data_IF_494554887984
#
_entry.id   IF_494554887984
#
_cell.length_a   1.000
_cell.length_b   1.000
_cell.length_c   1.000
_cell.angle_alpha   90.00
_cell.angle_beta   90.00
_cell.angle_gamma   90.00
#
_symmetry.space_group_name_H-M   'P 1'
#
loop_
_entity.id
_entity.type
_entity.pdbx_description
1 polymer ?
#
# COMPACT_ATOMS: atom_id res chain seq x y z
N UNK A 1 31.41 51.56 -30.61
CA UNK A 1 31.11 51.54 -29.32
C UNK A 1 30.07 50.25 -28.91
N UNK A 2 30.43 49.62 -27.58
CA UNK A 2 29.51 48.28 -27.13
C UNK A 2 28.13 48.40 -27.17
N UNK A 3 27.47 47.21 -27.93
CA UNK A 3 26.12 46.72 -27.82
C UNK A 3 26.93 45.48 -26.69
N UNK A 4 26.37 45.88 -25.76
CA UNK A 4 26.22 44.39 -24.34
C UNK A 4 24.34 44.04 -24.28
N UNK A 5 24.50 42.51 -24.57
CA UNK A 5 23.18 42.25 -24.64
C UNK A 5 22.97 42.13 -22.91
N UNK A 6 21.51 42.27 -22.71
CA UNK A 6 20.81 41.91 -21.70
C UNK A 6 20.29 40.42 -21.51
N UNK A 7 21.25 39.84 -20.87
CA UNK A 7 20.90 38.08 -20.51
C UNK A 7 19.75 37.56 -19.63
N UNK A 8 18.45 38.06 -20.00
CA UNK A 8 17.51 37.32 -19.69
C UNK A 8 17.60 35.87 -18.97
N UNK A 9 17.40 36.03 -17.18
CA UNK A 9 17.71 34.88 -16.57
C UNK A 9 15.82 34.36 -16.58
N UNK A 10 15.98 33.00 -17.72
CA UNK A 10 14.97 32.29 -18.09
C UNK A 10 14.42 31.36 -16.68
N UNK A 11 14.32 31.47 -15.85
CA UNK A 11 13.20 30.31 -14.43
C UNK A 11 12.66 29.24 -15.41
N UNK A 12 13.29 28.04 -15.78
CA UNK A 12 13.03 27.30 -16.21
C UNK A 12 12.20 26.38 -14.47
N UNK A 13 11.14 26.19 -14.35
CA UNK A 13 10.38 25.85 -13.22
C UNK A 13 10.38 24.18 -13.34
N UNK A 14 11.14 23.80 -13.24
CA UNK A 14 11.12 21.98 -12.81
C UNK A 14 10.17 21.61 -12.01
N UNK A 15 8.95 21.20 -12.95
CA UNK A 15 7.95 21.19 -11.86
C UNK A 15 8.37 19.11 -11.81
N UNK A 16 8.78 18.72 -10.41
CA UNK A 16 9.30 17.56 -9.80
C UNK A 16 7.74 17.18 -9.70
N UNK A 17 7.39 15.79 -10.80
CA UNK A 17 6.50 15.23 -10.52
C UNK A 17 6.92 14.17 -9.55
N UNK A 18 6.39 13.97 -8.32
CA UNK A 18 6.97 12.95 -7.07
C UNK A 18 5.96 12.16 -7.44
N UNK A 19 6.08 10.97 -8.10
CA UNK A 19 5.53 9.81 -8.06
C UNK A 19 5.88 9.00 -6.84
N UNK A 20 5.01 9.15 -6.16
CA UNK A 20 5.41 8.36 -4.97
C UNK A 20 4.73 6.60 -5.24
N UNK A 21 5.95 6.10 -5.20
CA UNK A 21 5.64 4.16 -5.65
C UNK A 21 4.52 3.98 -4.27
N UNK A 22 3.70 2.68 -4.81
CA UNK A 22 3.22 2.32 -3.86
C UNK A 22 3.74 0.47 -3.47
N UNK A 23 3.98 0.23 -2.61
CA UNK A 23 4.75 -0.99 -2.17
C UNK A 23 3.28 -1.81 -1.55
N UNK A 24 3.14 -3.03 -2.35
CA UNK A 24 2.50 -4.16 -1.68
C UNK A 24 3.06 -5.29 -1.11
N UNK A 25 3.30 -5.46 -0.06
CA UNK A 25 4.06 -6.61 0.89
C UNK A 25 3.10 -7.47 1.68
N UNK A 26 3.02 -8.81 1.06
CA UNK A 26 2.21 -10.05 1.47
C UNK A 26 3.02 -11.33 2.55
N UNK A 27 2.31 -11.20 3.56
CA UNK A 27 3.13 -12.09 4.56
C UNK A 27 1.91 -13.35 5.04
N UNK A 28 2.27 -14.48 5.15
CA UNK A 28 1.71 -15.32 6.05
C UNK A 28 2.31 -16.12 7.10
N UNK A 29 1.82 -16.61 7.96
CA UNK A 29 2.39 -17.30 9.39
C UNK A 29 1.63 -19.32 8.95
N UNK A 30 2.49 -19.97 9.92
CA UNK A 30 2.00 -21.15 9.95
C UNK A 30 0.32 -21.14 10.42
N UNK A 31 -0.54 -20.63 11.10
CA UNK A 31 -1.17 -20.43 11.41
C UNK A 31 -2.64 -20.49 10.00
N UNK A 32 -1.99 -19.90 9.00
CA UNK A 32 -2.91 -20.20 8.23
C UNK A 32 -3.20 -18.26 7.51
N UNK A 33 -3.30 -17.98 8.18
CA UNK A 33 -3.30 -15.97 8.55
C UNK A 33 -2.44 -15.50 7.39
N UNK A 34 -3.10 -14.67 6.83
CA UNK A 34 -2.77 -14.11 5.74
C UNK A 34 -2.59 -12.11 5.89
N UNK A 35 -1.60 -11.78 5.23
CA UNK A 35 -1.82 -9.85 5.74
C UNK A 35 -0.86 -9.48 4.43
N UNK A 36 -2.13 -8.39 3.76
CA UNK A 36 -1.54 -7.64 3.22
C UNK A 36 -1.39 -6.18 3.57
N UNK A 37 0.04 -5.37 3.05
CA UNK A 37 -0.35 -4.16 3.16
C UNK A 37 0.45 -3.33 2.33
N UNK A 38 0.35 -2.04 2.48
CA UNK A 38 0.72 -0.88 0.83
C UNK A 38 1.56 0.15 2.04
N UNK A 39 2.63 0.64 1.06
CA UNK A 39 3.08 1.58 2.01
C UNK A 39 3.54 2.69 0.87
N UNK A 40 4.09 4.12 0.99
CA UNK A 40 4.81 4.55 -0.15
C UNK A 40 6.27 3.59 -0.40
N UNK A 41 7.04 3.27 0.70
CA UNK A 41 7.81 2.69 0.64
C UNK A 41 8.64 1.05 0.88
N UNK A 42 9.01 0.06 -0.11
CA UNK A 42 9.17 -0.80 0.01
C UNK A 42 9.44 -1.16 1.55
N UNK A 43 10.47 -0.56 2.80
CA UNK A 43 10.35 -1.03 3.67
C UNK A 43 9.21 -0.50 4.58
N UNK A 44 8.14 0.21 4.23
CA UNK A 44 7.14 0.51 5.21
C UNK A 44 6.43 -0.31 4.65
N UNK A 45 6.18 -0.63 4.07
CA UNK A 45 4.95 -2.16 3.52
C UNK A 45 5.84 -3.39 4.51
N UNK A 46 6.70 -3.60 4.36
CA UNK A 46 7.55 -5.15 4.29
C UNK A 46 7.31 -4.84 6.17
N UNK A 47 7.73 -3.66 6.52
CA UNK A 47 8.03 -3.49 8.24
C UNK A 47 6.09 -3.82 8.93
N UNK A 48 5.35 -3.17 7.84
CA UNK A 48 4.06 -3.41 8.68
C UNK A 48 3.59 -4.64 8.42
N UNK A 49 3.98 -5.29 7.16
CA UNK A 49 3.86 -6.62 7.33
C UNK A 49 4.38 -7.87 7.70
N UNK A 50 5.60 -7.89 8.21
CA UNK A 50 6.17 -8.05 8.69
C UNK A 50 5.91 -8.00 10.85
N UNK A 51 5.48 -7.23 11.11
CA UNK A 51 5.23 -6.60 12.23
C UNK A 51 4.00 -7.50 12.60
N UNK A 52 2.81 -7.32 11.83
CA UNK A 52 1.53 -7.88 11.95
C UNK A 52 1.52 -9.66 11.91
N UNK A 53 2.42 -10.16 10.71
CA UNK A 53 2.98 -11.28 11.34
C UNK A 53 3.76 -11.73 12.43
N UNK A 54 4.36 -11.19 12.97
CA UNK A 54 5.13 -11.68 14.06
C UNK A 54 4.14 -11.53 15.23
N UNK A 55 3.27 -10.62 15.64
CA UNK A 55 2.55 -10.36 16.59
C UNK A 55 1.87 -11.73 16.58
N UNK A 56 0.93 -12.45 15.57
CA UNK A 56 0.15 -13.44 15.48
C UNK A 56 0.55 -14.16 15.34
N UNK A 57 2.36 -14.50 15.03
CA UNK A 57 2.81 -15.91 14.99
C UNK A 57 2.98 -16.40 16.12
N UNK A 58 3.14 -18.12 15.92
CA UNK A 58 3.37 -19.03 17.12
C UNK A 58 4.98 -18.88 17.08
N UNK A 59 5.65 -18.52 16.07
CA UNK A 59 7.34 -18.30 15.19
C UNK A 59 7.51 -17.33 14.37
N UNK A 60 8.43 -15.99 15.07
CA UNK A 60 8.58 -15.10 14.06
C UNK A 60 9.38 -15.50 13.15
N UNK A 61 10.64 -16.59 13.23
CA UNK A 61 11.40 -16.32 12.27
C UNK A 61 10.67 -17.01 11.43
N UNK A 62 9.25 -17.18 10.96
CA UNK A 62 8.47 -17.88 9.50
C UNK A 62 7.81 -16.66 8.99
N UNK A 63 8.03 -15.00 9.47
CA UNK A 63 7.27 -13.93 9.00
C UNK A 63 8.23 -13.48 8.01
N UNK A 64 8.25 -13.92 6.47
CA UNK A 64 8.96 -13.52 5.14
C UNK A 64 8.17 -13.00 4.71
N UNK A 65 7.89 -11.45 4.37
CA UNK A 65 7.15 -10.51 3.51
C UNK A 65 7.65 -10.63 1.79
N UNK A 66 6.86 -11.12 0.92
CA UNK A 66 7.07 -10.45 -0.47
C UNK A 66 6.55 -9.42 -0.73
N UNK A 67 7.06 -8.72 -1.48
CA UNK A 67 7.00 -7.15 -1.40
C UNK A 67 7.36 -6.90 -3.35
N UNK A 68 6.28 -6.55 -3.59
CA UNK A 68 6.04 -5.50 -4.93
C UNK A 68 5.45 -4.09 -5.48
N UNK A 69 6.18 -3.51 -6.10
CA UNK A 69 5.22 -2.04 -6.15
C UNK A 69 3.76 -2.54 -7.54
N UNK A 70 2.93 -2.01 -6.91
CA UNK A 70 1.37 -1.90 -7.78
C UNK A 70 1.77 -1.03 -8.87
N UNK A 71 2.60 -0.34 -8.70
CA UNK A 71 2.55 1.01 -9.85
C UNK A 71 0.99 2.52 -9.52
N UNK A 72 0.58 2.06 -8.41
CA UNK A 72 -0.81 2.74 -7.93
C UNK A 72 0.64 4.14 -7.13
N UNK A 73 0.07 5.01 -7.55
CA UNK A 73 0.29 6.62 -6.57
C UNK A 73 -0.09 5.82 -5.21
N UNK A 74 1.18 6.58 -4.16
CA UNK A 74 1.04 6.54 -2.89
C UNK A 74 -0.25 6.88 -2.23
N UNK A 75 -1.07 6.56 -1.68
CA UNK A 75 -2.54 6.80 -1.00
C UNK A 75 -2.58 7.69 -0.22
N UNK A 76 -4.02 8.35 -0.16
CA UNK A 76 -4.36 9.29 1.04
C UNK A 76 -5.37 8.58 2.14
N UNK A 77 -6.09 7.32 1.22
CA UNK A 77 -6.64 6.81 1.97
C UNK A 77 -6.71 5.42 2.30
N UNK A 78 -6.86 4.93 3.48
CA UNK A 78 -6.35 3.55 3.83
C UNK A 78 -7.54 2.82 4.27
N UNK A 79 -7.95 1.55 3.60
CA UNK A 79 -9.16 0.56 3.60
C UNK A 79 -8.40 -0.54 4.41
N UNK A 80 -8.80 -1.36 5.31
CA UNK A 80 -8.70 -2.33 5.65
C UNK A 80 -10.06 -3.38 5.90
N UNK A 81 -10.16 -4.66 5.47
CA UNK A 81 -10.56 -5.87 5.31
C UNK A 81 -10.20 -6.94 5.84
N UNK A 82 -10.95 -8.14 6.27
CA UNK A 82 -10.63 -9.32 6.57
C UNK A 82 -11.68 -10.40 6.20
N UNK A 83 -11.34 -11.42 6.31
CA UNK A 83 -11.99 -12.52 5.77
C UNK A 83 -12.72 -13.65 6.60
N UNK A 84 -13.32 -14.35 6.83
CA UNK A 84 -13.74 -15.39 8.17
C UNK A 84 -12.73 -16.48 8.02
N UNK A 85 -11.35 -16.14 6.98
CA UNK A 85 -10.34 -17.30 7.28
C UNK A 85 -9.11 -16.95 7.75
N UNK A 86 -9.61 -15.94 8.56
CA UNK A 86 -7.82 -15.14 8.98
C UNK A 86 -7.23 -14.21 8.10
N UNK A 87 -7.82 -13.98 6.98
CA UNK A 87 -6.77 -13.47 6.00
C UNK A 87 -7.16 -11.59 5.93
N UNK A 88 -6.54 -10.95 6.47
CA UNK A 88 -6.26 -9.78 6.20
C UNK A 88 -5.63 -8.83 4.86
N UNK A 89 -6.39 -7.79 4.77
CA UNK A 89 -5.53 -7.13 3.19
C UNK A 89 -5.80 -5.51 4.00
N UNK A 90 -5.19 -4.63 3.49
CA UNK A 90 -4.62 -3.05 4.09
C UNK A 90 -4.05 -2.16 2.71
N UNK A 91 -5.17 -1.70 1.99
CA UNK A 91 -4.99 -1.18 0.61
C UNK A 91 -4.61 0.55 1.06
N UNK A 92 -3.43 1.16 0.25
CA UNK A 92 -3.51 2.79 0.67
C UNK A 92 -3.78 2.81 -1.23
N UNK A 93 -4.92 4.03 -1.21
CA UNK A 93 -4.81 4.39 -2.34
C UNK A 93 -5.25 6.08 -2.45
N UNK A 94 -5.11 6.39 -3.87
CA UNK A 94 -5.40 7.89 -3.61
C UNK A 94 -6.75 8.71 -3.17
N UNK A 95 -7.63 7.98 -3.92
CA UNK A 95 -8.96 8.05 -3.07
C UNK A 95 -9.84 6.72 -2.41
N UNK A 96 -10.75 7.18 -1.66
CA UNK A 96 -10.95 6.12 -0.59
C UNK A 96 -11.73 4.93 -1.80
N UNK A 97 -12.65 5.46 -2.35
CA UNK A 97 -13.07 4.45 -3.69
C UNK A 97 -12.44 3.14 -4.05
N UNK A 98 -10.58 4.07 -4.62
CA UNK A 98 -10.20 3.22 -5.13
C UNK A 98 -9.68 2.10 -4.14
N UNK A 99 -9.24 2.34 -2.80
CA UNK A 99 -9.07 1.70 -1.34
C UNK A 99 -10.04 0.86 -1.12
N UNK A 100 -10.95 1.26 -0.96
CA UNK A 100 -12.21 0.48 -1.08
C UNK A 100 -12.76 -0.57 -1.65
N UNK A 101 -12.63 -0.51 -2.84
CA UNK A 101 -12.35 -1.13 -3.94
C UNK A 101 -11.07 -2.34 -4.19
N UNK A 102 -10.19 -1.99 -3.67
CA UNK A 102 -8.40 -3.19 -3.69
C UNK A 102 -9.04 -3.79 -2.58
N UNK A 103 -9.53 -3.30 -1.60
CA UNK A 103 -9.97 -3.72 -0.29
C UNK A 103 -10.95 -4.97 -0.52
N UNK A 104 -12.29 -4.52 -0.75
CA UNK A 104 -13.00 -5.39 -0.81
C UNK A 104 -13.03 -6.81 -2.30
N UNK A 105 -12.27 -6.36 -3.47
CA UNK A 105 -11.88 -7.27 -4.37
C UNK A 105 -10.95 -8.29 -3.96
N UNK A 106 -9.99 -7.55 -2.89
CA UNK A 106 -8.78 -8.91 -2.70
C UNK A 106 -9.55 -9.83 -1.31
N UNK A 107 -10.52 -9.42 -0.52
CA UNK A 107 -11.36 -10.16 0.34
C UNK A 107 -12.46 -10.68 -0.54
N UNK A 108 -13.44 -10.57 -1.68
CA UNK A 108 -14.13 -11.28 -2.83
C UNK A 108 -13.37 -11.98 -3.10
N UNK A 109 -12.23 -12.10 -3.56
CA UNK A 109 -11.60 -13.17 -4.45
C UNK A 109 -11.03 -14.48 -3.54
N UNK A 110 -11.38 -13.79 -2.10
CA UNK A 110 -10.39 -14.74 -1.40
C UNK A 110 -11.29 -15.38 -0.17
N UNK A 111 -12.44 -14.97 0.27
CA UNK A 111 -13.30 -15.49 1.16
C UNK A 111 -14.56 -16.62 0.53
N UNK A 112 -14.92 -17.53 1.32
CA UNK A 112 -15.76 -18.35 1.44
C UNK A 112 -17.05 -17.70 0.81
N UNK A 113 -16.94 -16.71 1.77
CA UNK A 113 -18.69 -15.67 1.48
C UNK A 113 -18.46 -14.53 0.93
N UNK A 114 -18.49 -13.82 0.01
CA UNK A 114 -18.12 -12.61 -0.13
C UNK A 114 -18.90 -11.33 0.63
N UNK A 115 -20.20 -12.05 1.07
CA UNK A 115 -21.47 -11.00 1.93
C UNK A 115 -20.57 -10.16 3.31
N UNK A 116 -19.32 -11.06 3.11
CA UNK A 116 -18.49 -10.79 4.62
C UNK A 116 -17.39 -9.94 4.36
N UNK A 117 -17.14 -9.33 3.50
CA UNK A 117 -16.32 -8.50 2.90
C UNK A 117 -16.79 -7.09 2.97
N UNK A 118 -16.43 -6.38 4.32
CA UNK A 118 -17.19 -4.89 4.44
C UNK A 118 -15.51 -4.51 4.61
N UNK A 119 -15.28 -3.27 4.26
CA UNK A 119 -13.45 -2.54 4.23
C UNK A 119 -13.59 -1.48 5.12
N UNK A 120 -13.84 -1.18 6.05
CA UNK A 120 -13.71 -0.10 6.60
C UNK A 120 -12.46 0.56 6.29
N UNK A 121 -12.87 2.09 5.99
CA UNK A 121 -12.18 3.12 5.39
C UNK A 121 -11.46 4.46 5.91
N UNK A 122 -10.36 4.94 6.29
CA UNK A 122 -9.63 5.49 6.98
C UNK A 122 -8.90 7.05 6.24
N UNK A 123 -8.87 8.53 6.32
CA UNK A 123 -7.98 9.31 5.42
C UNK A 123 -6.26 8.97 6.58
N UNK A 124 -5.87 8.85 5.40
CA UNK A 124 -4.17 8.69 6.38
C UNK A 124 -3.76 10.49 7.20
#
# INVERSE_FOLDING_TARGET
MRVRALVGIVSLSLVTFVVNANWVCNVANKRGEHWTFTAPTQEGAQTMAKNACDANSINPNNCNPTCFDNGVAAGRWHCVVSNLKGQHWSFFAPTQEQANALAKNACDANSINPNNCNPTCMPE
#
